data_IF_814386042685
#
_entry.id   IF_814386042685
#
_cell.length_a   1.000
_cell.length_b   1.000
_cell.length_c   1.000
_cell.angle_alpha   90.00
_cell.angle_beta   90.00
_cell.angle_gamma   90.00
#
_symmetry.space_group_name_H-M   'P 1'
#
loop_
_entity.id
_entity.type
_entity.pdbx_description
1 polymer ?
#
# COMPACT_ATOMS: atom_id res chain seq x y z
N UNK A 1 -6.41 4.25 10.01
CA UNK A 1 -6.99 4.33 8.79
C UNK A 1 -7.33 3.67 8.05
N UNK A 2 -8.67 3.80 7.88
CA UNK A 2 -8.92 2.91 6.69
C UNK A 2 -9.04 3.71 4.78
N UNK A 3 -8.82 2.60 3.82
CA UNK A 3 -9.36 3.42 2.48
C UNK A 3 -10.67 4.43 2.45
N UNK A 4 -11.36 4.08 3.20
CA UNK A 4 -12.41 4.50 2.89
C UNK A 4 -12.33 6.03 3.48
N UNK A 5 -11.92 5.72 4.58
CA UNK A 5 -11.60 7.36 5.76
C UNK A 5 -11.00 7.95 4.43
N UNK A 6 -9.60 7.99 3.90
CA UNK A 6 -9.23 8.61 2.81
C UNK A 6 -9.57 9.23 1.73
N UNK A 7 -10.84 8.39 1.58
CA UNK A 7 -11.65 9.14 0.39
C UNK A 7 -11.34 8.43 -0.54
N UNK A 8 -11.27 6.95 -0.47
CA UNK A 8 -11.04 6.00 -1.52
C UNK A 8 -12.40 4.67 -1.74
N UNK A 9 -13.29 4.82 -2.37
CA UNK A 9 -14.35 3.92 -2.58
C UNK A 9 -14.44 2.63 -3.44
N UNK A 10 -15.21 1.54 -2.82
CA UNK A 10 -15.18 0.43 -3.98
C UNK A 10 -13.37 -0.37 -3.97
N UNK A 11 -13.20 -0.08 -2.97
CA UNK A 11 -11.51 -0.99 -2.61
C UNK A 11 -11.60 -2.31 -2.29
N UNK A 12 -10.87 -3.25 -2.69
CA UNK A 12 -10.25 -4.01 -1.85
C UNK A 12 -9.41 -4.53 -0.97
N UNK A 13 -9.65 -4.31 0.39
CA UNK A 13 -8.33 -4.95 1.35
C UNK A 13 -8.03 -5.89 1.64
N UNK A 14 -7.01 -7.11 1.60
CA UNK A 14 -6.61 -7.69 2.04
C UNK A 14 -5.10 -8.06 2.56
N UNK A 15 -5.25 -8.76 3.72
CA UNK A 15 -3.63 -9.17 3.95
C UNK A 15 -2.85 -10.15 3.79
N UNK A 16 -1.84 -9.95 3.62
CA UNK A 16 -0.56 -10.56 2.67
C UNK A 16 -0.46 -12.02 3.78
N UNK A 17 -0.18 -13.21 3.37
CA UNK A 17 -0.01 -14.50 4.11
C UNK A 17 1.29 -14.69 3.93
N UNK A 18 2.11 -14.30 5.19
CA UNK A 18 3.21 -14.52 5.48
C UNK A 18 3.85 -13.24 5.29
N UNK A 19 3.23 -12.22 5.58
CA UNK A 19 4.15 -10.69 5.79
C UNK A 19 2.95 -10.17 6.45
N UNK A 20 3.15 -9.89 8.00
CA UNK A 20 3.00 -9.47 9.05
C UNK A 20 3.10 -8.06 8.77
N UNK A 21 1.67 -7.47 9.30
CA UNK A 21 1.46 -5.86 8.68
C UNK A 21 1.74 -5.27 7.19
N UNK A 22 1.75 -6.29 6.36
CA UNK A 22 1.06 -5.87 5.00
C UNK A 22 -0.17 -6.06 4.37
N UNK A 23 -0.26 -5.38 3.47
CA UNK A 23 -1.83 -5.35 3.21
C UNK A 23 -1.83 -4.86 1.27
N UNK A 24 -2.50 -6.09 0.79
CA UNK A 24 -2.79 -5.85 -0.79
C UNK A 24 -4.17 -4.62 -1.05
N UNK A 25 -3.85 -3.93 -1.77
CA UNK A 25 -5.01 -2.70 -2.00
C UNK A 25 -5.40 -2.89 -3.13
N UNK A 26 -6.61 -3.46 -3.54
CA UNK A 26 -7.05 -3.24 -4.92
C UNK A 26 -8.24 -2.96 -5.48
N UNK A 27 -8.08 -2.43 -6.75
CA UNK A 27 -8.86 -1.09 -7.14
C UNK A 27 -9.63 -1.98 -8.67
N UNK A 28 -10.61 -1.19 -8.91
CA UNK A 28 -10.95 -1.73 -10.20
C UNK A 28 -10.05 -1.99 -11.62
N UNK A 29 -10.24 -3.21 -11.62
CA UNK A 29 -9.21 -3.74 -13.23
C UNK A 29 -9.58 -2.61 -14.40
N UNK A 30 -9.90 -1.32 -14.17
CA UNK A 30 -9.96 -0.22 -15.53
C UNK A 30 -9.43 0.98 -15.27
N UNK A 31 -9.17 2.24 -16.22
CA UNK A 31 -9.02 3.41 -15.77
C UNK A 31 -9.12 3.87 -14.93
N UNK A 32 -10.10 4.15 -14.33
CA UNK A 32 -11.02 4.80 -12.96
C UNK A 32 -9.98 4.24 -11.68
N UNK A 33 -9.94 2.89 -11.68
CA UNK A 33 -9.31 2.00 -10.71
C UNK A 33 -8.12 2.21 -10.95
N UNK A 34 -6.86 2.28 -12.23
CA UNK A 34 -5.55 2.66 -12.01
C UNK A 34 -5.38 4.11 -11.41
N UNK A 35 -6.32 4.90 -11.97
CA UNK A 35 -6.14 6.40 -11.67
C UNK A 35 -6.43 6.53 -9.53
N UNK A 36 -7.15 6.00 -9.23
CA UNK A 36 -7.02 5.91 -7.92
C UNK A 36 -6.38 5.10 -7.22
N UNK A 37 -5.56 4.17 -7.49
CA UNK A 37 -4.28 3.61 -6.92
C UNK A 37 -3.13 4.28 -7.08
N UNK A 38 -2.97 4.87 -7.82
CA UNK A 38 -1.84 5.99 -8.51
C UNK A 38 -2.32 7.27 -7.47
N UNK A 39 -3.55 7.53 -7.40
CA UNK A 39 -3.91 8.31 -6.53
C UNK A 39 -3.22 8.38 -4.83
N UNK A 40 -3.83 7.16 -4.32
CA UNK A 40 -3.07 6.37 -3.14
C UNK A 40 -1.62 6.57 -2.80
N UNK A 41 -0.80 5.82 -3.98
CA UNK A 41 0.50 5.90 -3.59
C UNK A 41 0.89 7.31 -3.91
N UNK A 42 0.51 8.35 -4.47
CA UNK A 42 1.06 9.71 -4.41
C UNK A 42 0.61 10.17 -3.51
N UNK A 43 -0.62 10.45 -2.39
CA UNK A 43 -0.82 10.46 -1.59
C UNK A 43 0.38 10.36 -0.41
N UNK A 44 0.53 8.96 -0.18
CA UNK A 44 1.25 8.04 0.89
C UNK A 44 3.15 9.06 0.62
N UNK A 45 3.55 9.37 -0.57
CA UNK A 45 4.73 9.56 -1.08
C UNK A 45 5.00 10.89 -0.58
N UNK A 46 3.67 11.85 -1.16
CA UNK A 46 3.88 13.64 -0.65
C UNK A 46 3.66 13.47 1.18
N UNK A 47 3.23 12.09 1.92
CA UNK A 47 3.61 12.22 2.90
C UNK A 47 5.52 12.13 3.50
N UNK A 48 5.48 11.51 2.95
CA UNK A 48 7.23 10.58 3.14
C UNK A 48 6.88 9.55 3.81
N UNK A 49 5.63 8.98 3.10
CA UNK A 49 5.61 7.58 3.81
C UNK A 49 5.42 6.36 2.46
N UNK A 50 6.30 6.70 1.54
CA UNK A 50 6.19 6.07 0.15
C UNK A 50 7.24 4.67 0.31
N UNK A 51 7.53 4.10 -1.10
CA UNK A 51 8.38 2.85 -0.84
C UNK A 51 10.01 3.16 -0.79
N UNK A 52 10.88 4.17 -1.21
CA UNK A 52 12.00 4.42 -0.88
C UNK A 52 12.04 4.67 1.12
N UNK A 53 10.94 5.49 1.71
CA UNK A 53 10.84 5.89 3.31
C UNK A 53 11.00 4.39 3.94
N UNK A 54 10.26 3.51 3.11
CA UNK A 54 9.39 2.11 4.04
C UNK A 54 10.71 1.25 4.23
N UNK A 55 11.40 1.12 2.92
CA UNK A 55 13.02 0.38 2.70
C UNK A 55 14.10 1.06 3.93
N UNK A 56 13.93 2.61 3.95
CA UNK A 56 14.68 3.16 5.20
C UNK A 56 14.61 2.99 6.46
N UNK A 57 12.96 2.91 6.50
CA UNK A 57 12.67 2.58 7.69
C UNK A 57 13.08 1.34 7.85
N UNK A 58 12.48 0.28 7.06
CA UNK A 58 12.88 -1.07 7.62
C UNK A 58 14.44 -1.46 7.72
N UNK A 59 15.42 -0.93 6.75
CA UNK A 59 16.95 -0.48 6.98
C UNK A 59 16.91 -0.69 8.88
N UNK A 60 16.55 0.25 9.55
CA UNK A 60 16.28 -0.01 11.08
C UNK A 60 16.36 -1.08 11.50
N UNK A 61 17.60 -1.60 12.06
CA UNK A 61 17.65 -3.08 12.73
C UNK A 61 16.00 -3.44 13.59
N UNK A 62 16.09 -4.64 13.84
CA UNK A 62 14.40 -5.25 14.48
C UNK A 62 14.36 -5.27 15.47
N UNK A 63 15.46 -4.43 16.54
CA UNK A 63 15.05 -4.50 18.21
C UNK A 63 14.72 -3.66 18.13
N UNK A 64 13.96 -2.99 17.45
CA UNK A 64 13.37 -1.47 17.64
C UNK A 64 12.07 -1.60 17.22
N UNK A 65 10.92 -2.77 17.13
CA UNK A 65 9.69 -2.52 17.34
C UNK A 65 9.43 -2.64 18.74
N UNK A 66 9.72 -1.68 19.45
CA UNK A 66 8.79 -0.89 20.54
C UNK A 66 8.25 0.00 20.13
N UNK A 67 6.92 -0.47 20.14
CA UNK A 67 5.43 0.80 19.70
C UNK A 67 6.00 2.80 19.98
N UNK A 68 7.33 2.85 20.02
CA UNK A 68 7.36 4.35 20.57
C UNK A 68 8.33 4.43 19.15
N UNK A 69 8.67 4.16 18.15
CA UNK A 69 9.35 5.14 17.01
C UNK A 69 8.27 5.64 16.11
N UNK A 70 8.94 6.97 16.46
CA UNK A 70 7.46 7.70 15.72
C UNK A 70 7.91 7.39 13.65
N UNK A 71 8.50 6.77 13.47
CA UNK A 71 8.45 6.54 11.59
C UNK A 71 7.24 5.26 11.72
N UNK A 72 7.30 4.80 13.07
CA UNK A 72 5.47 3.18 12.98
C UNK A 72 4.34 3.97 13.60
N UNK A 73 4.81 4.49 15.01
CA UNK A 73 3.61 4.75 15.37
C UNK A 73 4.02 6.89 15.75
N UNK A 74 2.30 7.28 15.57
CA UNK A 74 2.33 8.73 15.26
C UNK A 74 1.53 8.87 17.02
N UNK A 75 1.31 9.90 17.56
CA UNK A 75 0.08 10.13 18.44
C UNK A 75 -1.04 11.01 18.00
N UNK A 76 -2.08 10.48 18.10
CA UNK A 76 -3.23 11.72 17.77
C UNK A 76 -3.42 12.52 18.34
N UNK A 77 -4.05 13.64 17.98
CA UNK A 77 -4.81 14.70 18.84
C UNK A 77 -5.63 14.19 20.06
N UNK A 78 -6.08 13.24 20.71
CA UNK A 78 -6.36 12.73 22.00
C UNK A 78 -5.46 11.78 22.31
N UNK A 79 -3.75 11.85 22.15
CA UNK A 79 -3.18 11.25 23.00
C UNK A 79 -2.73 9.71 22.39
N UNK A 80 -3.72 9.52 21.29
CA UNK A 80 -3.58 7.91 21.18
C UNK A 80 -2.70 7.14 20.26
N UNK A 81 -1.87 6.00 19.98
CA UNK A 81 -0.73 5.99 18.95
C UNK A 81 -2.03 5.11 17.84
N UNK A 82 -1.29 5.90 16.83
CA UNK A 82 -1.92 5.27 15.58
C UNK A 82 -0.48 5.10 14.59
N UNK A 83 -0.76 4.11 13.87
CA UNK A 83 -0.21 3.04 13.14
C UNK A 83 0.17 4.45 11.82
N UNK A 84 1.54 4.35 11.46
CA UNK A 84 2.04 5.46 9.77
C UNK A 84 2.03 4.40 9.22
N UNK A 85 1.11 4.37 8.10
CA UNK A 85 0.70 3.85 6.61
C UNK A 85 2.20 3.83 5.88
N UNK A 86 2.74 2.85 5.27
CA UNK A 86 3.43 3.22 4.02
C UNK A 86 2.88 2.25 2.93
N UNK A 87 2.90 3.37 1.70
CA UNK A 87 2.39 2.71 0.45
C UNK A 87 2.65 2.58 -0.96
N UNK A 88 2.84 2.22 -1.97
CA UNK A 88 3.44 2.42 -3.12
C UNK A 88 2.37 1.17 -4.39
N UNK A 89 2.70 1.77 -5.42
CA UNK A 89 2.20 1.28 -6.62
C UNK A 89 2.67 0.06 -6.47
N UNK A 90 1.82 -1.41 -6.65
CA UNK A 90 2.72 -2.75 -6.61
C UNK A 90 3.16 -3.11 -8.17
N UNK A 91 4.67 -3.02 -8.57
CA UNK A 91 5.34 -3.63 -9.42
C UNK A 91 5.41 -5.45 -9.90
N UNK A 92 5.71 -5.38 -11.25
CA UNK A 92 5.89 -6.95 -11.19
C UNK A 92 6.67 -8.08 -10.35
N UNK A 93 7.80 -6.98 -9.76
CA UNK A 93 8.41 -7.75 -8.84
C UNK A 93 8.08 -8.00 -7.42
N UNK A 94 6.74 -7.16 -7.21
CA UNK A 94 6.08 -7.59 -5.54
C UNK A 94 4.82 -8.67 -6.10
N UNK A 95 4.77 -8.81 -7.43
CA UNK A 95 3.72 -10.61 -7.61
C UNK A 95 4.71 -11.61 -6.69
N UNK A 96 5.85 -11.77 -6.57
CA UNK A 96 6.14 -12.87 -5.92
C UNK A 96 5.68 -12.74 -4.16
N UNK A 97 5.17 -11.30 -4.10
CA UNK A 97 4.42 -11.40 -2.68
C UNK A 97 2.95 -11.95 -2.22
N UNK A 98 2.91 -12.22 -3.72
CA UNK A 98 1.25 -12.88 -3.69
C UNK A 98 1.17 -14.35 -3.39
N UNK A 99 0.53 -14.45 -2.67
CA UNK A 99 -0.26 -16.65 -2.86
C UNK A 99 -0.40 -16.88 -3.85
N UNK A 100 0.13 -18.32 -3.89
CA UNK A 100 -0.32 -18.79 -4.99
C UNK A 100 -1.54 -18.67 -6.03
N UNK A 101 -2.54 -18.43 -5.14
CA UNK A 101 -3.94 -18.57 -6.05
C UNK A 101 -4.16 -17.11 -6.80
N UNK A 102 -3.61 -16.27 -5.76
CA UNK A 102 -3.66 -14.59 -6.23
C UNK A 102 -2.71 -14.67 -7.50
N UNK A 103 -1.51 -15.04 -7.79
CA UNK A 103 -0.94 -14.90 -8.56
C UNK A 103 -1.08 -15.23 -9.65
N UNK A 104 -1.64 -16.60 -10.07
CA UNK A 104 -2.45 -17.19 -11.02
C UNK A 104 -3.84 -16.30 -12.05
N UNK A 105 -3.86 -15.21 -11.11
CA UNK A 105 -5.08 -14.41 -11.64
C UNK A 105 -4.40 -12.88 -11.95
N UNK A 106 -3.68 -12.93 -12.14
CA UNK A 106 -2.50 -11.20 -12.40
C UNK A 106 -2.73 -11.72 -13.93
N UNK A 107 -2.84 -10.17 -14.72
CA UNK A 107 -2.46 -9.99 -15.75
C UNK A 107 -1.82 -8.37 -15.33
N UNK A 108 -0.92 -8.46 -16.08
CA UNK A 108 0.39 -7.41 -16.44
C UNK A 108 -0.50 -6.49 -17.50
N UNK A 109 -0.40 -5.47 -17.29
CA UNK A 109 -1.21 -4.79 -18.39
C UNK A 109 -0.24 -3.68 -18.54
N UNK A 110 0.04 -3.24 -19.59
CA UNK A 110 0.98 -1.54 -20.37
C UNK A 110 -0.37 -0.53 -19.54
N UNK A 111 -0.11 0.18 -19.03
CA UNK A 111 -1.11 1.85 -19.17
C UNK A 111 -1.75 2.33 -20.50
N UNK A 112 -0.53 1.99 -21.69
CA UNK A 112 -1.87 2.12 -23.19
C UNK A 112 -2.55 1.26 -23.60
N UNK A 113 -2.25 0.12 -22.98
CA UNK A 113 -3.37 -1.01 -23.41
C UNK A 113 -4.66 0.13 -22.38
N UNK A 114 -4.37 -0.24 -21.00
CA UNK A 114 -6.05 0.27 -20.62
C UNK A 114 -6.89 1.30 -21.02
N UNK A 115 -5.77 2.20 -21.82
CA UNK A 115 -6.45 3.43 -22.24
C UNK A 115 -7.17 3.35 -23.43
N UNK A 116 -6.62 1.97 -24.14
CA UNK A 116 -7.43 1.41 -25.62
C UNK A 116 -8.57 0.57 -25.42
N UNK A 117 -8.74 0.38 -24.00
CA UNK A 117 -9.77 -0.67 -23.83
C UNK A 117 -10.93 -0.04 -23.17
N UNK A 118 -11.15 1.03 -23.23
CA UNK A 118 -12.71 1.78 -22.90
C UNK A 118 -13.11 2.11 -23.64
#
# INVERSE_FOLDING_TARGET
MCCSEMGFAGVSVKPLVGKDGAMLVTFASNLAGLKEAVRLAELLEAEGHGRAQWVDARGLTPSFVGGSNPMFVKVDEKGEPTWVLYGYLATAWDLDALDAESRQNVVIKSRKELDLSE
#
